data_IF_700217784874
#
_entry.id   IF_700217784874
#
_cell.length_a   1.000
_cell.length_b   1.000
_cell.length_c   1.000
_cell.angle_alpha   90.00
_cell.angle_beta   90.00
_cell.angle_gamma   90.00
#
_symmetry.space_group_name_H-M   'P 1'
#
loop_
_entity.id
_entity.type
_entity.pdbx_description
1 polymer ?
#
# COMPACT_ATOMS: atom_id res chain seq x y z
N UNK A 1 2.86 16.13 -11.96
CA UNK A 1 3.76 16.86 -10.52
C UNK A 1 4.67 17.55 -11.24
N UNK A 2 4.64 18.84 -9.89
CA UNK A 2 4.81 19.65 -10.22
C UNK A 2 5.83 20.11 -8.71
N UNK A 3 7.09 20.03 -9.22
CA UNK A 3 8.51 19.93 -8.47
C UNK A 3 8.59 21.37 -7.23
N UNK A 4 8.26 22.49 -8.06
CA UNK A 4 8.06 23.90 -7.11
C UNK A 4 7.24 23.67 -6.02
N UNK A 5 6.40 22.81 -6.28
CA UNK A 5 5.05 22.97 -5.21
C UNK A 5 5.45 21.51 -4.34
N UNK A 6 6.41 20.58 -4.76
CA UNK A 6 6.54 19.28 -4.00
C UNK A 6 6.81 19.42 -2.68
N UNK A 7 6.19 19.37 -1.27
CA UNK A 7 6.97 19.59 0.16
C UNK A 7 8.32 18.79 -0.31
N UNK A 8 9.14 19.06 1.00
CA UNK A 8 10.33 19.01 1.02
C UNK A 8 10.13 17.69 2.30
N UNK A 9 9.09 18.30 3.34
CA UNK A 9 8.58 16.76 4.48
C UNK A 9 8.58 15.47 3.57
N UNK A 10 8.42 14.32 4.09
CA UNK A 10 7.95 13.23 3.55
C UNK A 10 6.75 12.85 3.68
N UNK A 11 6.11 13.39 4.79
CA UNK A 11 4.98 13.35 5.25
C UNK A 11 3.86 13.73 4.46
N UNK A 12 4.18 15.51 4.42
CA UNK A 12 3.42 16.31 3.30
C UNK A 12 3.86 16.18 1.74
N UNK A 13 5.07 15.65 1.46
CA UNK A 13 4.80 14.75 0.05
C UNK A 13 4.04 13.35 -0.04
N UNK A 14 3.84 12.78 0.95
CA UNK A 14 3.19 11.84 0.49
C UNK A 14 1.45 12.29 0.27
N UNK A 15 0.91 13.20 1.15
CA UNK A 15 0.06 13.63 0.59
C UNK A 15 -0.51 14.46 -0.20
N UNK A 16 0.59 15.53 -0.70
CA UNK A 16 0.67 16.13 -2.09
C UNK A 16 0.49 15.06 -2.83
N UNK A 17 1.76 13.68 -3.37
CA UNK A 17 1.33 12.93 -3.88
C UNK A 17 -0.08 12.23 -4.17
N UNK A 18 -0.65 11.98 -2.94
CA UNK A 18 -1.72 11.19 -2.91
C UNK A 18 -2.98 12.19 -3.25
N UNK A 19 -3.33 13.51 -3.18
CA UNK A 19 -3.47 14.70 -3.45
C UNK A 19 -3.68 14.52 -4.94
N UNK A 20 -2.61 14.41 -5.69
CA UNK A 20 -2.44 14.55 -6.88
C UNK A 20 -3.19 13.52 -8.26
N UNK A 21 -2.60 12.15 -7.62
CA UNK A 21 -3.48 10.65 -7.92
C UNK A 21 -4.80 11.09 -7.06
N UNK A 22 -5.83 11.46 -6.87
CA UNK A 22 -6.91 11.48 -5.85
C UNK A 22 -7.97 12.78 -6.99
N UNK A 23 -6.99 13.98 -7.46
CA UNK A 23 -7.48 14.25 -8.17
C UNK A 23 -8.02 14.24 -9.54
N UNK A 24 -7.55 13.00 -9.59
CA UNK A 24 -8.07 12.58 -11.07
C UNK A 24 -9.33 11.65 -11.16
N UNK A 25 -10.20 11.26 -11.02
CA UNK A 25 -11.32 10.74 -11.20
C UNK A 25 -11.31 9.07 -11.68
N UNK A 26 -10.41 9.04 -13.19
CA UNK A 26 -10.29 8.10 -13.81
C UNK A 26 -8.61 7.48 -13.45
N UNK A 27 -7.70 7.82 -12.27
CA UNK A 27 -6.58 7.32 -11.56
C UNK A 27 -7.39 6.54 -10.38
N UNK A 28 -8.26 7.71 -9.57
CA UNK A 28 -8.70 6.89 -8.52
C UNK A 28 -10.42 7.71 -8.28
N UNK A 29 -11.44 6.32 -8.06
CA UNK A 29 -12.36 6.85 -7.53
C UNK A 29 -12.82 7.37 -6.51
N UNK A 30 -13.53 7.67 -5.88
CA UNK A 30 -13.99 8.25 -4.92
C UNK A 30 -13.82 6.89 -3.83
N UNK A 31 -13.55 7.25 -2.61
CA UNK A 31 -12.80 6.30 -1.29
C UNK A 31 -12.08 5.20 -1.92
N UNK A 32 -11.69 5.10 -2.97
CA UNK A 32 -10.54 3.80 -3.33
C UNK A 32 -9.45 4.18 -3.57
N UNK A 33 -8.44 3.18 -3.70
CA UNK A 33 -7.05 3.76 -3.70
C UNK A 33 -6.58 3.70 -2.67
N UNK A 34 -5.08 3.40 -2.12
CA UNK A 34 -4.47 3.86 -1.03
C UNK A 34 -2.85 4.21 -1.21
N UNK A 35 -2.54 5.04 -0.76
CA UNK A 35 -0.89 5.16 -0.74
C UNK A 35 -0.27 5.46 0.62
N UNK A 36 0.76 4.86 0.82
CA UNK A 36 1.57 5.04 1.95
C UNK A 36 3.23 5.78 1.42
N UNK A 37 4.00 5.78 2.93
CA UNK A 37 5.31 5.99 2.68
C UNK A 37 5.48 5.34 3.88
N UNK A 38 7.22 5.29 3.77
CA UNK A 38 8.16 4.30 4.87
C UNK A 38 9.42 5.13 5.23
N UNK A 39 9.26 6.26 6.37
CA UNK A 39 10.24 6.87 6.98
C UNK A 39 10.49 6.82 8.68
N UNK A 40 12.20 6.72 8.39
CA UNK A 40 12.68 7.11 9.36
C UNK A 40 12.09 7.96 10.20
N UNK A 41 11.40 7.84 11.79
CA UNK A 41 11.06 8.87 12.58
C UNK A 41 11.86 8.31 14.35
N UNK A 42 12.27 9.20 15.13
CA UNK A 42 12.30 8.98 16.35
C UNK A 42 11.46 8.43 17.20
N UNK A 43 11.61 7.22 17.78
CA UNK A 43 10.63 6.36 18.97
C UNK A 43 10.62 7.42 19.99
N UNK A 44 9.81 8.06 20.28
CA UNK A 44 9.06 8.80 21.57
C UNK A 44 9.30 8.08 22.55
N UNK A 45 9.07 6.93 23.20
CA UNK A 45 9.73 6.39 23.96
C UNK A 45 10.81 6.08 24.18
N UNK A 46 11.75 5.32 23.36
CA UNK A 46 12.84 4.91 23.55
C UNK A 46 14.19 5.58 22.58
N UNK A 47 13.78 7.03 22.20
CA UNK A 47 14.49 7.60 21.24
C UNK A 47 15.28 6.92 20.16
N UNK A 48 15.20 5.68 19.91
CA UNK A 48 15.51 5.38 18.96
C UNK A 48 15.10 5.40 17.43
N UNK A 49 15.97 5.67 16.53
CA UNK A 49 15.00 6.18 14.86
C UNK A 49 14.90 4.41 14.23
N UNK A 50 13.49 4.35 13.97
CA UNK A 50 12.66 3.48 13.72
C UNK A 50 12.09 3.55 12.64
N UNK A 51 11.87 2.56 11.47
CA UNK A 51 10.62 2.67 10.27
C UNK A 51 10.16 2.53 10.63
N UNK A 52 8.57 3.84 10.03
CA UNK A 52 7.29 3.80 10.56
C UNK A 52 6.74 4.15 8.84
N UNK A 53 5.88 3.13 8.40
CA UNK A 53 4.77 2.99 7.64
C UNK A 53 3.65 4.05 7.81
N UNK A 54 3.67 4.58 6.92
CA UNK A 54 2.30 5.97 6.92
C UNK A 54 1.40 5.22 6.02
N UNK A 55 0.22 5.21 6.14
CA UNK A 55 -0.68 3.98 5.24
C UNK A 55 -1.86 5.19 5.21
N UNK A 56 -2.88 5.79 4.06
CA UNK A 56 -3.76 5.82 4.24
C UNK A 56 -4.86 4.93 4.65
N UNK A 57 -5.49 5.48 5.81
CA UNK A 57 -6.58 4.79 6.34
C UNK A 57 -7.69 4.68 5.72
N UNK A 58 -8.45 3.23 5.78
CA UNK A 58 -9.54 2.97 4.74
C UNK A 58 -10.90 4.10 4.47
N UNK A 59 -11.33 4.02 3.95
CA UNK A 59 -12.59 5.55 3.84
C UNK A 59 -11.83 6.84 3.05
N UNK A 60 -12.79 7.55 2.80
CA UNK A 60 -12.18 9.10 2.42
C UNK A 60 -11.91 9.04 0.80
N UNK A 61 -11.89 10.11 0.67
CA UNK A 61 -11.55 10.78 -0.97
C UNK A 61 -9.54 10.67 -0.98
N UNK A 62 -9.09 10.21 -1.88
CA UNK A 62 -7.43 10.56 -1.94
C UNK A 62 -7.54 11.69 -2.22
N UNK A 63 -7.80 12.79 -3.24
CA UNK A 63 -7.98 13.80 -3.46
C UNK A 63 -8.08 14.87 -2.78
N UNK A 64 -8.56 14.46 -1.26
CA UNK A 64 -9.11 15.65 -0.10
C UNK A 64 -8.38 15.17 1.11
N UNK A 65 -6.98 13.75 0.70
CA UNK A 65 -6.27 13.52 2.04
C UNK A 65 -5.97 14.34 2.65
N UNK A 66 -5.51 14.14 3.95
CA UNK A 66 -4.55 15.38 5.06
C UNK A 66 -3.69 14.06 5.77
N UNK A 67 -2.92 14.97 6.57
CA UNK A 67 -2.16 13.60 7.62
C UNK A 67 -2.59 13.25 8.23
N UNK A 68 -3.94 13.65 8.89
CA UNK A 68 -4.62 13.11 9.96
C UNK A 68 -5.62 11.53 9.39
N UNK A 69 -5.58 12.01 7.81
CA UNK A 69 -6.07 10.23 6.97
C UNK A 69 -4.71 9.40 7.10
N UNK A 70 -3.49 9.22 7.39
CA UNK A 70 -2.92 8.25 7.42
C UNK A 70 -2.97 7.61 8.65
N UNK A 71 -2.54 6.13 8.85
CA UNK A 71 -2.33 5.37 10.04
C UNK A 71 -0.63 5.83 10.01
N UNK A 72 -0.28 5.73 11.25
CA UNK A 72 1.35 5.25 11.23
C UNK A 72 1.57 4.39 12.66
N UNK A 73 2.26 3.31 11.69
CA UNK A 73 2.62 2.05 12.58
C UNK A 73 3.92 1.54 12.39
N UNK A 74 4.73 0.97 13.39
CA UNK A 74 5.82 0.58 13.43
C UNK A 74 6.08 -0.42 12.27
N UNK A 75 6.81 -0.80 11.24
CA UNK A 75 6.83 -1.35 10.34
C UNK A 75 7.32 -2.90 10.32
N UNK A 76 8.19 -2.15 11.75
CA UNK A 76 8.77 -3.76 12.17
C UNK A 76 7.58 -5.00 13.03
N UNK A 77 6.75 -4.04 13.39
CA UNK A 77 5.36 -4.89 13.95
C UNK A 77 4.55 -5.63 13.34
N UNK A 78 4.30 -4.56 12.36
CA UNK A 78 3.53 -5.03 10.90
C UNK A 78 4.37 -6.52 10.62
N UNK A 79 5.71 -6.59 10.12
CA UNK A 79 6.18 -7.57 9.52
C UNK A 79 6.01 -8.53 10.43
N UNK A 80 6.60 -8.61 11.88
CA UNK A 80 5.86 -9.90 12.70
C UNK A 80 4.82 -10.37 12.63
N UNK A 81 3.69 -9.36 12.33
CA UNK A 81 2.76 -10.26 12.23
C UNK A 81 2.22 -11.60 11.70
N UNK A 82 2.94 -11.51 10.54
CA UNK A 82 3.24 -13.16 9.43
C UNK A 82 3.80 -13.91 10.93
N UNK A 83 4.99 -14.10 11.34
CA UNK A 83 5.20 -15.10 12.84
C UNK A 83 4.62 -15.34 13.66
N UNK A 84 3.86 -14.05 13.89
CA UNK A 84 2.43 -14.28 14.78
C UNK A 84 1.26 -15.03 14.55
N UNK A 85 1.24 -14.92 13.19
CA UNK A 85 -0.08 -15.29 12.56
C UNK A 85 0.31 -17.43 12.45
N UNK A 86 1.44 -17.61 12.01
CA UNK A 86 1.84 -18.64 12.06
C UNK A 86 2.34 -19.80 12.98
N UNK A 87 2.89 -19.06 14.03
CA UNK A 87 2.70 -19.31 15.62
C UNK A 87 1.71 -19.61 16.23
N UNK A 88 0.21 -18.44 15.89
CA UNK A 88 -1.19 -18.88 16.89
C UNK A 88 -1.87 -19.53 15.80
N UNK A 89 -1.76 -19.91 14.42
CA UNK A 89 -2.49 -20.18 14.11
C UNK A 89 -4.17 -19.48 13.55
N UNK A 90 -3.24 -17.98 13.31
CA UNK A 90 -4.29 -17.30 13.36
C UNK A 90 -5.69 -17.22 11.65
N UNK A 91 -6.74 -17.02 12.03
CA UNK A 91 -7.06 -16.73 10.43
C UNK A 91 -6.82 -15.07 9.96
N UNK A 92 -7.24 -15.08 8.78
CA UNK A 92 -6.44 -13.47 8.30
C UNK A 92 -7.54 -12.69 8.98
N UNK A 93 -8.92 -12.63 9.41
CA UNK A 93 -9.86 -11.78 10.26
C UNK A 93 -9.54 -11.56 11.25
N UNK A 94 -8.58 -12.29 12.16
CA UNK A 94 -7.80 -11.99 13.39
C UNK A 94 -7.09 -11.38 13.02
N UNK A 95 -6.25 -11.13 12.07
CA UNK A 95 -4.79 -10.49 12.12
C UNK A 95 -4.89 -9.21 11.99
N UNK A 96 -6.24 -8.68 11.20
CA UNK A 96 -6.85 -7.16 10.71
C UNK A 96 -7.20 -6.84 12.59
N UNK A 97 -7.93 -7.32 13.09
CA UNK A 97 -8.04 -6.78 14.93
C UNK A 97 -6.39 -6.50 15.43
N UNK A 98 -5.38 -6.90 14.93
CA UNK A 98 -3.89 -6.49 15.40
C UNK A 98 -3.59 -5.60 15.03
N UNK A 99 -3.68 -4.83 13.91
CA UNK A 99 -3.30 -3.61 13.46
C UNK A 99 -3.05 -2.69 14.51
N UNK A 100 -3.77 -2.32 15.31
CA UNK A 100 -3.97 -1.12 16.32
C UNK A 100 -2.93 -1.60 16.91
N UNK A 101 -2.11 -2.62 17.25
CA UNK A 101 -1.31 -2.95 18.57
C UNK A 101 0.34 -2.78 18.24
N UNK A 102 0.22 -2.09 16.49
CA UNK A 102 1.59 -2.16 15.95
C UNK A 102 1.57 -0.53 15.62
N UNK A 103 0.81 0.38 16.29
CA UNK A 103 0.32 1.77 15.56
C UNK A 103 2.24 2.82 16.59
N UNK A 104 2.23 3.56 15.44
CA UNK A 104 3.73 4.02 16.02
C UNK A 104 3.02 5.55 17.12
N UNK A 105 1.95 6.24 16.33
CA UNK A 105 1.13 7.13 16.91
C UNK A 105 -0.53 6.89 17.39
N UNK A 106 -1.02 7.75 18.16
CA UNK A 106 -2.60 7.46 18.18
C UNK A 106 -3.25 8.06 16.89
N UNK A 107 -3.46 7.35 16.12
CA UNK A 107 -3.80 7.20 15.03
C UNK A 107 -5.56 8.19 14.98
N UNK A 108 -5.96 9.12 13.79
CA UNK A 108 -7.30 9.32 14.28
C UNK A 108 -8.69 8.44 13.44
N UNK A 109 -7.44 7.64 12.44
CA UNK A 109 -8.17 6.66 11.77
C UNK A 109 -7.79 5.42 11.81
N UNK A 110 -8.60 4.34 12.01
CA UNK A 110 -7.50 2.66 11.86
C UNK A 110 -6.81 2.53 10.17
N UNK A 111 -6.28 2.12 10.89
CA UNK A 111 -4.98 0.69 10.00
C UNK A 111 -6.46 0.31 8.61
N UNK A 112 -5.67 0.79 7.63
CA UNK A 112 -6.54 0.26 5.97
C UNK A 112 -6.40 -1.23 6.42
N UNK A 113 -6.86 -2.23 5.78
CA UNK A 113 -7.08 -3.60 5.62
C UNK A 113 -6.00 -4.00 4.54
N UNK A 114 -5.45 -3.28 3.76
CA UNK A 114 -4.52 -3.27 2.95
C UNK A 114 -3.42 -2.76 3.27
N UNK A 115 -3.17 -2.53 4.36
CA UNK A 115 -1.59 -2.03 5.27
C UNK A 115 -0.48 -3.25 5.01
N UNK A 116 -0.90 -4.63 4.79
CA UNK A 116 0.04 -5.44 4.53
C UNK A 116 0.65 -5.46 2.92
N UNK A 117 0.08 -4.98 2.28
CA UNK A 117 0.17 -4.44 1.13
C UNK A 117 1.32 -3.40 0.86
N UNK A 118 0.93 -2.74 1.52
CA UNK A 118 2.10 -1.60 1.53
C UNK A 118 3.34 -1.95 2.53
N UNK A 119 3.52 -2.90 3.76
CA UNK A 119 4.36 -2.92 4.36
C UNK A 119 5.17 -3.83 3.92
N UNK A 120 4.54 -5.00 3.19
CA UNK A 120 5.40 -6.50 2.50
C UNK A 120 6.48 -5.81 1.60
N UNK A 121 5.72 -4.49 0.84
CA UNK A 121 6.66 -4.18 -0.29
C UNK A 121 7.88 -3.61 0.09
N UNK A 122 9.04 -3.85 -0.19
CA UNK A 122 10.40 -3.53 0.51
C UNK A 122 10.96 -2.49 -0.52
N UNK A 123 9.67 -1.07 -0.47
CA UNK A 123 10.04 -0.11 -1.16
C UNK A 123 9.41 0.95 -0.51
N UNK A 124 9.86 2.83 -0.53
CA UNK A 124 9.95 3.37 0.85
C UNK A 124 8.53 4.02 0.38
N UNK A 125 7.86 4.22 -1.26
CA UNK A 125 6.68 4.57 -1.29
C UNK A 125 5.91 3.78 -2.24
N UNK A 126 4.75 3.36 -1.98
CA UNK A 126 3.70 2.00 -2.67
C UNK A 126 2.00 2.96 -2.46
N UNK A 127 1.81 2.92 -3.78
CA UNK A 127 0.53 3.46 -4.61
C UNK A 127 -0.18 2.03 -4.97
N UNK A 128 -1.68 1.86 -4.03
CA UNK A 128 -2.39 1.16 -4.91
C UNK A 128 -3.43 1.70 -5.50
N UNK A 129 -3.80 1.49 -6.72
CA UNK A 129 -5.15 2.04 -7.19
C UNK A 129 -5.86 1.31 -7.77
N UNK A 130 -7.35 2.02 -8.05
CA UNK A 130 -8.20 1.21 -8.90
C UNK A 130 -8.62 2.33 -10.29
N UNK A 131 -7.41 2.44 -10.78
CA UNK A 131 -7.58 3.37 -12.19
C UNK A 131 -8.51 2.62 -13.72
N UNK A 132 -9.36 3.30 -13.77
CA UNK A 132 -10.60 2.78 -14.82
C UNK A 132 -9.72 1.67 -16.33
N UNK A 133 -8.78 2.45 -16.59
CA UNK A 133 -8.25 1.37 -17.32
C UNK A 133 -7.82 0.23 -17.30
N UNK A 134 -7.01 0.51 -15.93
CA UNK A 134 -6.30 -1.07 -15.00
C UNK A 134 -7.20 -1.87 -14.80
N UNK A 135 -8.44 -1.06 -14.18
CA UNK A 135 -9.39 -2.21 -13.59
C UNK A 135 -10.09 -3.25 -15.00
N UNK A 136 -10.22 -2.09 -16.12
CA UNK A 136 -10.96 -2.99 -17.06
C UNK A 136 -10.23 -4.09 -17.62
N UNK A 137 -8.42 -3.84 -17.52
CA UNK A 137 -7.89 -5.23 -17.81
C UNK A 137 -7.87 -6.61 -16.94
N UNK A 138 -7.72 -6.00 -15.27
CA UNK A 138 -7.86 -6.48 -14.30
C UNK A 138 -9.05 -7.65 -14.13
N UNK A 139 -9.98 -6.93 -14.46
CA UNK A 139 -11.15 -7.78 -14.74
C UNK A 139 -11.94 -9.11 -16.10
N UNK A 140 -10.78 -8.59 -16.84
CA UNK A 140 -10.88 -9.39 -18.15
C UNK A 140 -10.52 -11.23 -18.13
N UNK A 141 -11.06 -11.45 -19.10
CA UNK A 141 -11.19 -12.86 -19.18
C UNK A 141 -9.11 -13.34 -19.46
N UNK A 142 -8.94 -12.32 -20.30
CA UNK A 142 -7.57 -12.58 -20.70
C UNK A 142 -6.63 -11.62 -20.29
N UNK A 143 -6.54 -11.41 -19.04
CA UNK A 143 -5.71 -9.96 -18.22
C UNK A 143 -4.52 -10.85 -17.76
N UNK A 144 -4.26 -12.09 -18.05
CA UNK A 144 -2.69 -12.01 -17.98
C UNK A 144 -1.83 -11.69 -19.06
N UNK A 145 -2.38 -12.20 -20.48
CA UNK A 145 -2.12 -11.67 -21.69
C UNK A 145 -2.06 -10.09 -22.43
N UNK A 146 -3.21 -9.43 -21.65
CA UNK A 146 -2.81 -8.02 -21.86
C UNK A 146 -2.06 -7.43 -20.80
N UNK A 147 -1.59 -8.34 -19.49
CA UNK A 147 -0.74 -7.49 -18.76
C UNK A 147 0.78 -7.39 -19.15
N UNK A 148 1.08 -8.73 -19.78
CA UNK A 148 1.83 -9.02 -20.36
C UNK A 148 2.65 -8.05 -21.60
N UNK A 149 1.38 -8.02 -22.87
CA UNK A 149 1.57 -7.18 -23.88
C UNK A 149 1.30 -6.02 -23.60
N UNK A 150 1.14 -5.18 -22.42
CA UNK A 150 1.17 -3.55 -22.23
C UNK A 150 2.21 -3.50 -21.99
N UNK A 151 2.54 -4.50 -20.62
CA UNK A 151 3.74 -3.48 -19.53
C UNK A 151 5.05 -4.32 -20.04
N UNK A 152 4.90 -5.41 -20.90
CA UNK A 152 6.36 -5.90 -21.21
C UNK A 152 7.36 -6.48 -20.71
N UNK A 153 6.74 -7.43 -19.06
CA UNK A 153 6.99 -7.89 -17.87
C UNK A 153 7.71 -6.68 -16.93
N UNK A 154 7.26 -5.21 -17.02
CA UNK A 154 7.11 -4.56 -15.74
C UNK A 154 6.32 -4.52 -14.77
N UNK A 155 5.12 -5.32 -15.02
CA UNK A 155 4.36 -5.42 -14.01
C UNK A 155 3.86 -6.96 -14.23
N UNK A 156 4.35 -7.34 -12.11
CA UNK A 156 3.27 -8.68 -11.95
C UNK A 156 2.38 -9.02 -12.03
N UNK A 157 1.75 -10.12 -11.75
CA UNK A 157 0.17 -10.72 -12.08
C UNK A 157 -0.18 -11.46 -10.85
N UNK A 158 -0.76 -10.96 -10.14
CA UNK A 158 -1.27 -12.35 -9.02
C UNK A 158 -2.89 -12.17 -8.97
N UNK A 159 -2.78 -13.67 -9.05
CA UNK A 159 -4.35 -13.95 -9.23
C UNK A 159 -5.68 -13.58 -8.05
N UNK A 160 -6.36 -13.59 -8.38
CA UNK A 160 -7.60 -12.86 -7.04
C UNK A 160 -7.59 -13.27 -6.13
N UNK A 161 -7.32 -12.35 -4.93
CA UNK A 161 -7.27 -13.17 -3.58
C UNK A 161 -8.01 -11.54 -2.71
N UNK A 162 -8.75 -11.66 -1.75
CA UNK A 162 -9.31 -11.07 -1.07
C UNK A 162 -8.41 -10.36 -0.69
N UNK A 163 -8.87 -8.48 -0.61
CA UNK A 163 -7.51 -7.77 0.24
C UNK A 163 -7.19 -7.89 1.24
N UNK A 164 -6.27 -8.02 1.93
CA UNK A 164 -5.83 -8.36 3.40
C UNK A 164 -4.49 -8.98 3.54
N UNK A 165 -4.53 -9.50 4.14
CA UNK A 165 -3.35 -10.27 5.22
C UNK A 165 -1.68 -10.94 4.17
N UNK A 166 -3.24 -11.88 3.19
CA UNK A 166 -2.89 -13.59 2.50
C UNK A 166 -2.14 -12.19 1.12
N UNK A 167 -3.26 -11.66 0.55
CA UNK A 167 -2.74 -10.71 -0.64
C UNK A 167 -1.11 -10.11 -0.72
N UNK A 168 -1.23 -9.65 0.79
CA UNK A 168 0.31 -9.20 0.70
C UNK A 168 1.23 -9.94 1.06
N UNK A 169 1.43 -11.22 1.93
CA UNK A 169 2.27 -12.15 1.60
C UNK A 169 2.30 -12.64 0.10
N UNK A 170 1.31 -12.84 -0.85
CA UNK A 170 1.55 -13.02 -2.05
C UNK A 170 1.91 -12.27 -3.03
N UNK A 171 2.00 -11.10 -2.65
CA UNK A 171 2.85 -9.97 -3.30
C UNK A 171 3.98 -9.57 -2.96
N UNK A 172 4.53 -9.78 -1.88
CA UNK A 172 5.93 -10.12 -1.61
C UNK A 172 6.72 -11.56 -1.79
N UNK A 173 5.66 -12.19 -2.23
CA UNK A 173 6.34 -13.78 -2.74
C UNK A 173 7.12 -13.56 -4.59
N UNK A 174 6.13 -12.78 -4.61
CA UNK A 174 5.95 -12.30 -6.57
C UNK A 174 6.85 -11.47 -6.40
N UNK A 175 7.28 -10.48 -5.99
CA UNK A 175 8.54 -9.04 -5.97
C UNK A 175 9.78 -9.95 -5.61
N UNK A 176 10.00 -10.72 -4.77
CA UNK A 176 10.81 -11.86 -4.30
C UNK A 176 11.34 -12.77 -5.60
N UNK A 177 10.30 -13.61 -5.97
CA UNK A 177 10.54 -14.10 -7.63
C UNK A 177 11.42 -13.53 -8.71
N UNK A 178 10.10 -11.90 -8.38
CA UNK A 178 10.73 -11.08 -9.77
C UNK A 178 11.20 -10.09 -9.48
N UNK A 179 11.99 -9.54 -9.16
CA UNK A 179 12.91 -8.34 -8.62
C UNK A 179 12.97 -7.19 -9.64
N UNK A 180 12.61 -7.40 -10.94
CA UNK A 180 13.16 -6.38 -11.75
C UNK A 180 11.73 -5.95 -12.22
N UNK A 181 10.25 -6.16 -11.32
CA UNK A 181 8.66 -5.85 -11.76
C UNK A 181 8.67 -4.38 -10.86
N UNK A 182 8.01 -3.38 -11.54
CA UNK A 182 7.80 -1.75 -10.74
C UNK A 182 6.62 -2.14 -9.94
N UNK A 183 5.56 -2.96 -10.13
CA UNK A 183 4.07 -3.38 -10.26
C UNK A 183 3.93 -4.40 -10.45
N UNK A 184 2.46 -4.83 -9.07
CA UNK A 184 1.79 -5.46 -9.90
C UNK A 184 0.27 -5.61 -10.13
N UNK A 185 -0.49 -6.05 -11.26
CA UNK A 185 -1.60 -6.31 -11.48
C UNK A 185 -2.39 -7.30 -10.55
N UNK A 186 -3.23 -6.96 -9.87
CA UNK A 186 -4.63 -7.71 -8.87
C UNK A 186 -5.35 -8.18 -9.89
N UNK A 187 -5.77 -9.19 -10.29
CA UNK A 187 -6.54 -9.75 -10.78
C UNK A 187 -8.34 -9.71 -10.20
N UNK A 188 -9.06 -9.21 -11.05
CA UNK A 188 -10.19 -9.13 -10.70
C UNK A 188 -10.36 -7.56 -9.49
N UNK A 189 -8.91 -6.76 -9.47
CA UNK A 189 -9.37 -5.76 -8.04
C UNK A 189 -8.57 -4.42 -8.81
N UNK A 190 -7.23 -4.51 -8.95
CA UNK A 190 -6.67 -3.00 -9.38
C UNK A 190 -5.30 -3.60 -9.59
N UNK A 191 -4.41 -2.36 -9.14
CA UNK A 191 -2.87 -2.71 -9.25
C UNK A 191 -2.23 -1.90 -8.22
N UNK A 192 -1.05 -2.24 -7.53
CA UNK A 192 -0.31 -1.61 -7.22
C UNK A 192 1.26 -1.66 -7.70
N UNK A 193 2.10 -0.62 -7.65
CA UNK A 193 2.99 0.00 -7.77
C UNK A 193 4.28 0.74 -6.63
N UNK A 194 5.28 0.45 -6.72
CA UNK A 194 6.51 0.99 -5.62
C UNK A 194 7.33 1.52 -5.99
N UNK A 195 8.48 2.57 -5.25
CA UNK A 195 9.45 3.31 -5.54
C UNK A 195 10.33 3.58 -4.45
N UNK A 196 11.43 3.79 -4.61
CA UNK A 196 12.20 4.59 -3.14
C UNK A 196 12.20 6.06 -3.40
N UNK A 197 11.57 6.97 -4.62
CA UNK A 197 11.83 8.11 -4.49
C UNK A 197 10.29 8.57 -5.71
#
# INVERSE_FOLDING_TARGET
WDNSAAPTDPLDLLVYASNLLGSDPRITNFGGGNTSSKVHQTDPLTGETVEVLWVKASGGDLGSAKRNNFASLYEAKVLQLEQIAKQRNLHEDDIVGMYQHTVFNLNPAAPSIDTPLHAFVPFAAVSHMHTDAVISIAASENCEELTNKIYNGEMGLLPWKRPGFDLGLMLRDLIVANPGIKGAMMQSHGFICWADT
#
